data_IF_451305980124
#
_entry.id   IF_451305980124
#
_cell.length_a   1.000
_cell.length_b   1.000
_cell.length_c   1.000
_cell.angle_alpha   90.00
_cell.angle_beta   90.00
_cell.angle_gamma   90.00
#
_symmetry.space_group_name_H-M   'P 1'
#
loop_
_entity.id
_entity.type
_entity.pdbx_description
1 polymer ?
#
# COMPACT_ATOMS: atom_id res chain seq x y z
N UNK A 1 -33.25 7.98 3.46
CA UNK A 1 -33.41 9.44 3.84
C UNK A 1 -32.28 10.01 3.39
N UNK A 2 -32.71 11.11 2.98
CA UNK A 2 -32.06 12.17 2.36
C UNK A 2 -30.36 12.48 2.32
N UNK A 3 -29.80 12.56 1.05
CA UNK A 3 -27.80 12.56 1.42
C UNK A 3 -27.69 14.04 1.32
N UNK A 4 -27.68 15.24 2.39
CA UNK A 4 -27.54 16.74 2.31
C UNK A 4 -26.09 16.45 2.66
N UNK A 5 -25.28 15.80 3.31
CA UNK A 5 -23.80 15.85 3.67
C UNK A 5 -22.93 15.14 2.51
N UNK A 6 -23.81 14.12 1.16
CA UNK A 6 -22.55 13.73 0.43
C UNK A 6 -22.64 15.37 -0.45
N UNK A 7 -23.87 16.25 -0.78
CA UNK A 7 -23.89 17.53 -1.94
C UNK A 7 -22.92 18.16 -1.97
N UNK A 8 -22.88 18.72 -0.63
CA UNK A 8 -22.06 19.93 -0.60
C UNK A 8 -20.25 19.78 -0.71
N UNK A 9 -19.71 18.26 -0.10
CA UNK A 9 -18.44 17.14 -0.43
C UNK A 9 -18.34 17.47 -2.07
N UNK A 10 -19.80 16.86 -2.62
CA UNK A 10 -19.37 16.76 -4.17
C UNK A 10 -19.22 17.97 -5.11
N UNK A 11 -20.07 19.39 -4.47
CA UNK A 11 -19.84 20.39 -5.23
C UNK A 11 -18.86 21.10 -5.20
N UNK A 12 -18.22 21.18 -3.85
CA UNK A 12 -16.60 21.42 -3.65
C UNK A 12 -15.60 20.86 -4.30
N UNK A 13 -15.86 19.22 -4.52
CA UNK A 13 -15.15 18.67 -5.36
C UNK A 13 -15.03 18.92 -6.70
N UNK A 14 -16.45 19.14 -7.25
CA UNK A 14 -16.75 19.91 -9.01
C UNK A 14 -16.46 21.17 -9.14
N UNK A 15 -16.23 21.90 -8.05
CA UNK A 15 -15.90 23.33 -8.06
C UNK A 15 -14.30 23.09 -7.90
N UNK A 16 -13.59 22.93 -7.48
CA UNK A 16 -11.89 22.50 -7.84
C UNK A 16 -11.75 22.07 -8.69
N UNK A 17 -12.73 20.88 -9.36
CA UNK A 17 -12.33 19.67 -10.92
C UNK A 17 -12.62 20.67 -12.08
N UNK A 18 -13.62 21.86 -11.82
CA UNK A 18 -14.12 22.45 -12.95
C UNK A 18 -12.40 23.77 -13.53
N UNK A 19 -12.01 24.09 -12.25
CA UNK A 19 -11.08 24.94 -12.49
C UNK A 19 -10.04 24.29 -12.72
N UNK A 20 -9.26 23.21 -12.78
CA UNK A 20 -8.01 22.61 -12.90
C UNK A 20 -7.82 21.40 -14.13
N UNK A 21 -8.89 21.57 -15.40
CA UNK A 21 -9.53 20.53 -16.22
C UNK A 21 -8.60 20.27 -17.54
N UNK A 22 -7.45 21.14 -17.73
CA UNK A 22 -6.53 20.75 -18.31
C UNK A 22 -4.71 20.67 -17.88
N UNK A 23 -4.19 19.97 -18.85
CA UNK A 23 -2.73 19.54 -18.50
C UNK A 23 -2.34 20.79 -18.49
N UNK A 24 -1.10 21.49 -17.62
CA UNK A 24 -0.72 22.86 -17.51
C UNK A 24 0.24 22.75 -18.52
N UNK A 25 0.87 25.06 -19.02
CA UNK A 25 1.48 24.50 -19.97
C UNK A 25 3.10 24.14 -19.26
N UNK A 26 3.33 24.18 -17.98
CA UNK A 26 3.96 23.46 -17.12
C UNK A 26 4.21 22.26 -17.18
N UNK A 27 2.74 21.26 -17.34
CA UNK A 27 2.84 19.39 -16.89
C UNK A 27 3.16 19.37 -18.31
N UNK A 28 3.01 20.24 -19.27
CA UNK A 28 3.44 19.92 -21.26
C UNK A 28 4.90 19.92 -20.88
N UNK A 29 5.65 21.46 -20.34
CA UNK A 29 6.81 21.30 -20.45
C UNK A 29 7.79 20.20 -19.89
N UNK A 30 7.62 19.13 -18.81
CA UNK A 30 8.06 18.50 -18.10
C UNK A 30 7.91 17.20 -18.54
N UNK A 31 6.80 16.78 -19.58
CA UNK A 31 5.96 15.93 -20.04
C UNK A 31 7.60 15.73 -21.20
N UNK A 32 7.46 16.48 -21.94
CA UNK A 32 8.18 16.86 -23.20
C UNK A 32 9.48 16.43 -23.05
N UNK A 33 9.75 17.23 -21.87
CA UNK A 33 10.98 17.00 -21.23
C UNK A 33 11.91 15.85 -20.50
N UNK A 34 10.87 14.48 -20.15
CA UNK A 34 11.24 13.32 -19.72
C UNK A 34 10.80 12.54 -20.69
N UNK A 35 9.71 12.44 -22.17
CA UNK A 35 10.09 12.30 -23.37
C UNK A 35 11.69 12.26 -23.93
N UNK A 36 11.61 13.30 -24.02
CA UNK A 36 13.39 13.97 -24.66
C UNK A 36 14.60 12.91 -23.77
N UNK A 37 14.51 12.77 -22.05
CA UNK A 37 15.38 11.59 -22.03
C UNK A 37 15.41 10.20 -22.05
N UNK A 38 13.85 10.53 -22.51
CA UNK A 38 14.01 8.73 -22.71
C UNK A 38 14.69 8.22 -24.30
N UNK A 39 15.50 8.98 -24.94
CA UNK A 39 16.51 8.59 -25.61
C UNK A 39 18.10 8.61 -25.30
N UNK A 40 18.33 8.69 -23.70
CA UNK A 40 19.33 8.44 -23.41
C UNK A 40 19.53 7.18 -23.06
N UNK A 41 20.65 7.16 -22.61
CA UNK A 41 21.05 5.46 -22.66
C UNK A 41 20.61 5.33 -21.06
N UNK A 42 19.42 4.44 -20.85
CA UNK A 42 18.78 4.02 -19.18
C UNK A 42 19.91 3.72 -18.41
N UNK A 43 21.01 2.88 -18.14
CA UNK A 43 22.04 2.33 -17.32
C UNK A 43 23.14 3.67 -16.92
N UNK A 44 23.16 4.37 -18.08
CA UNK A 44 24.42 5.11 -17.79
C UNK A 44 23.98 6.24 -17.35
N UNK A 45 22.77 6.93 -18.00
CA UNK A 45 22.55 7.88 -17.31
C UNK A 45 21.50 7.64 -15.37
N UNK A 46 21.19 6.61 -14.71
CA UNK A 46 21.15 6.41 -13.60
C UNK A 46 22.05 6.33 -13.14
N UNK A 47 23.04 5.51 -13.29
CA UNK A 47 24.69 5.48 -12.17
C UNK A 47 24.86 6.67 -12.57
N UNK A 48 25.12 7.61 -13.68
CA UNK A 48 26.01 9.28 -13.76
C UNK A 48 24.85 10.03 -12.69
N UNK A 49 23.94 10.08 -12.30
CA UNK A 49 22.41 10.76 -11.81
C UNK A 49 22.63 10.28 -10.28
N UNK A 50 23.24 8.73 -10.35
CA UNK A 50 22.99 8.44 -8.93
C UNK A 50 24.25 8.49 -8.33
N UNK A 51 25.69 8.97 -8.99
CA UNK A 51 26.92 8.96 -8.40
C UNK A 51 26.99 10.54 -7.97
N UNK A 52 26.07 11.68 -8.70
CA UNK A 52 26.31 12.86 -8.85
C UNK A 52 25.54 13.22 -7.48
N UNK A 53 24.52 12.31 -7.19
CA UNK A 53 23.41 12.71 -6.27
C UNK A 53 23.64 12.42 -4.93
N UNK A 54 24.73 11.67 -4.60
CA UNK A 54 25.66 10.42 -3.62
C UNK A 54 26.33 11.43 -3.24
N UNK A 55 27.24 12.10 -4.60
CA UNK A 55 28.32 13.12 -4.16
C UNK A 55 27.78 14.52 -3.47
N UNK A 56 26.63 14.86 -4.03
CA UNK A 56 25.61 16.35 -3.67
C UNK A 56 25.43 15.93 -2.13
N UNK A 57 25.03 14.70 -1.68
CA UNK A 57 23.81 14.15 -0.61
C UNK A 57 25.55 14.08 0.59
N UNK A 58 26.60 14.01 0.81
CA UNK A 58 27.56 13.89 1.62
C UNK A 58 27.97 14.67 2.63
N UNK A 59 28.01 16.11 2.06
CA UNK A 59 28.07 17.94 3.11
C UNK A 59 27.00 17.78 3.80
N UNK A 60 25.46 17.11 3.25
CA UNK A 60 24.51 17.90 4.16
C UNK A 60 24.04 16.51 4.91
N UNK A 61 24.89 15.30 4.86
CA UNK A 61 24.39 14.00 5.34
C UNK A 61 24.19 14.02 6.98
N UNK A 62 25.27 14.60 7.81
CA UNK A 62 25.04 15.06 9.07
C UNK A 62 24.18 15.84 9.34
N UNK A 63 24.06 16.52 8.40
CA UNK A 63 22.87 17.68 9.27
C UNK A 63 20.87 16.80 9.05
N UNK A 64 21.34 16.28 7.65
CA UNK A 64 19.76 15.29 7.45
C UNK A 64 19.93 14.24 8.70
N UNK A 65 20.68 13.53 8.80
CA UNK A 65 20.98 12.23 10.22
C UNK A 65 20.24 13.57 11.16
N UNK A 66 21.01 13.95 11.51
CA UNK A 66 20.76 15.05 12.77
C UNK A 66 19.36 15.44 12.92
N UNK A 67 18.32 15.98 12.13
CA UNK A 67 17.10 16.07 11.93
C UNK A 67 16.26 14.53 11.94
N UNK A 68 16.61 13.58 11.17
CA UNK A 68 15.57 12.42 11.07
C UNK A 68 15.72 11.63 12.32
N UNK A 69 16.53 11.93 13.17
CA UNK A 69 16.85 11.20 14.58
C UNK A 69 16.12 12.31 15.86
N UNK A 70 16.18 13.77 15.30
CA UNK A 70 16.14 14.36 16.56
C UNK A 70 14.87 14.48 17.00
N UNK A 71 13.99 14.46 15.52
CA UNK A 71 12.12 14.69 15.63
C UNK A 71 11.64 13.18 15.61
N UNK A 72 12.40 12.19 16.03
CA UNK A 72 11.83 10.48 15.84
C UNK A 72 11.51 10.09 17.43
N UNK A 73 11.56 11.10 18.14
CA UNK A 73 10.84 10.80 19.75
C UNK A 73 9.82 11.18 19.73
N UNK A 74 9.60 12.12 19.47
CA UNK A 74 8.21 13.23 19.37
C UNK A 74 7.34 12.89 18.36
N UNK A 75 7.28 12.14 16.93
CA UNK A 75 6.98 11.63 15.73
C UNK A 75 6.25 10.41 16.75
N UNK A 76 7.13 9.61 17.29
CA UNK A 76 6.56 8.23 18.07
C UNK A 76 6.20 8.94 19.05
N UNK A 77 6.13 9.68 19.86
CA UNK A 77 4.92 9.78 20.92
C UNK A 77 3.37 10.56 20.07
N UNK A 78 3.54 11.02 19.26
CA UNK A 78 2.67 11.39 18.71
C UNK A 78 1.69 10.38 17.59
N UNK A 79 2.39 9.43 16.91
CA UNK A 79 1.77 8.21 16.51
C UNK A 79 1.14 7.74 17.58
N UNK A 80 1.75 6.80 18.84
CA UNK A 80 1.23 5.96 20.09
C UNK A 80 0.08 6.84 20.43
N UNK A 81 0.19 8.48 20.45
CA UNK A 81 -1.63 8.57 20.75
C UNK A 81 -2.07 8.62 20.37
N UNK A 82 -2.27 8.67 18.53
CA UNK A 82 -2.72 8.82 17.52
C UNK A 82 -3.40 7.10 17.44
N UNK A 83 -2.85 5.99 17.55
CA UNK A 83 -2.99 4.83 17.58
C UNK A 83 -3.81 4.05 18.80
N UNK A 84 -3.33 4.85 20.21
CA UNK A 84 -4.81 4.71 21.54
C UNK A 84 -5.86 5.05 21.13
N UNK A 85 -6.02 6.61 20.21
CA UNK A 85 -7.38 7.23 19.97
C UNK A 85 -8.17 6.58 19.12
N UNK A 86 -7.35 5.86 18.07
CA UNK A 86 -7.80 5.36 16.69
C UNK A 86 -9.04 4.55 17.00
N UNK A 87 -9.10 3.58 18.03
CA UNK A 87 -10.47 2.78 18.42
C UNK A 87 -11.79 3.75 18.61
N UNK A 88 -11.45 4.38 19.51
CA UNK A 88 -12.51 5.67 19.66
C UNK A 88 -12.77 6.39 18.93
N UNK A 89 -11.65 7.10 18.09
CA UNK A 89 -11.97 7.98 16.89
C UNK A 89 -12.88 7.34 15.66
N UNK A 90 -13.07 6.01 15.49
CA UNK A 90 -13.81 5.30 14.71
C UNK A 90 -15.19 5.53 14.65
N UNK A 91 -15.67 5.64 15.70
CA UNK A 91 -17.12 5.84 16.11
C UNK A 91 -17.78 7.22 16.03
N UNK A 92 -16.83 7.96 16.23
CA UNK A 92 -17.42 9.22 16.37
C UNK A 92 -16.34 10.48 15.16
N UNK A 93 -16.37 9.37 13.72
CA UNK A 93 -15.40 9.61 12.70
C UNK A 93 -14.45 11.09 13.19
N UNK A 94 -13.89 10.91 13.78
CA UNK A 94 -13.05 11.96 14.46
C UNK A 94 -11.79 12.70 13.36
N UNK A 95 -12.05 13.55 12.53
CA UNK A 95 -11.00 13.51 11.43
C UNK A 95 -9.40 13.91 11.53
N UNK A 96 -9.47 14.40 12.85
CA UNK A 96 -8.36 14.48 13.22
C UNK A 96 -7.55 13.51 13.50
N UNK A 97 -7.85 12.27 14.06
CA UNK A 97 -7.63 10.75 13.65
C UNK A 97 -7.45 10.29 13.00
N UNK A 98 -9.09 9.64 12.43
CA UNK A 98 -9.39 9.12 10.92
C UNK A 98 -8.99 9.71 9.99
N UNK A 99 -8.98 10.91 9.95
CA UNK A 99 -9.02 11.61 8.35
C UNK A 99 -10.28 11.99 7.46
N UNK A 100 -9.79 11.54 6.34
CA UNK A 100 -10.94 11.22 5.35
C UNK A 100 -11.49 10.07 5.77
N UNK A 101 -12.63 9.81 6.27
CA UNK A 101 -13.49 8.62 6.39
C UNK A 101 -14.26 8.44 5.61
N UNK A 102 -14.98 7.26 5.08
CA UNK A 102 -15.93 6.65 4.51
C UNK A 102 -16.24 4.85 5.12
N UNK A 103 -17.56 5.17 5.04
CA UNK A 103 -18.36 4.10 5.55
C UNK A 103 -19.19 3.56 3.90
N UNK A 104 -18.80 2.38 4.39
CA UNK A 104 -19.69 0.94 2.82
C UNK A 104 -20.41 0.33 3.88
N UNK A 105 -21.32 -0.31 2.95
CA UNK A 105 -22.05 -1.38 3.38
C UNK A 105 -21.71 -2.76 3.53
N UNK A 106 -21.64 -3.30 5.32
CA UNK A 106 -20.85 -4.35 5.84
C UNK A 106 -21.47 -5.79 4.63
N UNK A 107 -22.58 -5.50 4.02
CA UNK A 107 -23.16 -6.70 3.83
C UNK A 107 -22.71 -7.08 2.28
N UNK A 108 -22.05 -5.72 1.64
CA UNK A 108 -21.19 -5.70 0.51
C UNK A 108 -20.17 -7.24 0.32
N UNK A 109 -19.86 -7.13 -0.65
CA UNK A 109 -18.98 -7.99 -0.99
C UNK A 109 -16.99 -6.69 -1.75
N UNK A 110 -16.20 -7.38 -0.95
CA UNK A 110 -14.73 -6.48 -1.24
C UNK A 110 -13.37 -7.56 -1.85
N UNK A 111 -13.13 -7.20 -2.40
CA UNK A 111 -11.51 -7.32 -2.95
C UNK A 111 -10.71 -6.38 -2.36
N UNK A 112 -9.58 -6.38 -1.45
CA UNK A 112 -8.71 -5.91 -0.81
C UNK A 112 -7.34 -5.88 -1.10
N UNK A 113 -6.30 -4.98 -1.71
CA UNK A 113 -5.31 -5.31 -2.06
C UNK A 113 -4.46 -3.66 -1.31
N UNK A 114 -3.08 -3.98 -1.65
CA UNK A 114 -2.33 -2.85 -1.41
C UNK A 114 -1.05 -3.29 -1.58
N UNK A 115 0.13 -2.22 -1.25
CA UNK A 115 1.35 -2.35 -1.50
C UNK A 115 2.06 -3.04 -2.85
N UNK A 116 1.13 -2.51 -3.95
CA UNK A 116 0.98 -3.01 -5.58
C UNK A 116 2.59 -2.16 -6.04
N UNK A 117 2.67 -1.05 -5.14
CA UNK A 117 3.85 -0.47 -6.11
C UNK A 117 3.89 -0.37 -7.65
N UNK A 118 2.70 -0.19 -7.91
CA UNK A 118 2.99 0.19 -9.49
C UNK A 118 4.24 1.71 -9.93
N UNK A 119 5.06 1.60 -11.06
CA UNK A 119 5.82 1.99 -11.15
C UNK A 119 6.37 2.72 -12.66
N UNK A 120 7.14 3.38 -12.79
CA UNK A 120 7.26 4.56 -14.38
C UNK A 120 7.97 3.07 -14.90
N UNK A 121 7.70 2.56 -16.20
CA UNK A 121 8.83 1.86 -16.62
C UNK A 121 10.73 1.67 -16.63
N UNK A 122 10.75 0.69 -16.45
CA UNK A 122 12.44 -0.08 -16.25
C UNK A 122 12.83 -0.68 -15.07
N UNK A 123 13.71 -0.49 -15.05
CA UNK A 123 14.59 -1.08 -13.82
C UNK A 123 13.81 -1.67 -12.54
N UNK A 124 13.17 -0.63 -12.02
CA UNK A 124 12.42 -0.08 -11.30
C UNK A 124 11.11 -0.66 -10.77
N UNK A 125 10.32 -1.39 -12.53
CA UNK A 125 9.33 -1.63 -12.53
C UNK A 125 8.32 -2.88 -11.26
N UNK A 126 8.47 -2.89 -10.28
CA UNK A 126 8.27 -3.55 -9.21
C UNK A 126 7.41 -4.80 -9.58
N UNK A 127 5.99 -4.88 -10.31
CA UNK A 127 5.20 -5.78 -10.65
C UNK A 127 5.81 -6.66 -11.48
N UNK A 128 6.65 -5.79 -12.63
CA UNK A 128 7.16 -6.50 -13.80
C UNK A 128 8.42 -7.31 -12.95
N UNK A 129 9.05 -6.95 -12.21
CA UNK A 129 10.48 -7.88 -11.82
C UNK A 129 9.72 -8.81 -10.70
N UNK A 130 8.39 -8.76 -10.43
CA UNK A 130 8.08 -9.53 -9.24
C UNK A 130 7.02 -10.40 -10.08
N UNK A 131 7.01 -10.37 -11.75
CA UNK A 131 5.98 -10.84 -12.57
C UNK A 131 4.88 -11.17 -11.79
N UNK A 132 3.83 -9.81 -11.44
CA UNK A 132 2.66 -9.74 -10.84
C UNK A 132 1.88 -8.89 -11.11
N UNK A 133 2.13 -8.18 -12.24
CA UNK A 133 1.45 -7.68 -13.03
C UNK A 133 -0.09 -8.14 -14.01
N UNK A 134 0.29 -8.68 -14.94
CA UNK A 134 -0.42 -9.89 -15.06
C UNK A 134 -1.37 -10.77 -14.56
N UNK A 135 -0.84 -11.42 -13.36
CA UNK A 135 -1.36 -11.86 -12.29
C UNK A 135 -2.22 -11.13 -11.27
N UNK A 136 -2.29 -10.00 -11.32
CA UNK A 136 -3.22 -8.95 -10.92
C UNK A 136 -4.48 -8.92 -11.83
N UNK A 137 -3.89 -8.14 -13.09
CA UNK A 137 -5.41 -8.51 -14.33
C UNK A 137 -6.10 -9.24 -14.05
N UNK A 138 -5.82 -11.00 -14.15
CA UNK A 138 -6.22 -11.93 -13.72
C UNK A 138 -7.56 -11.89 -12.49
N UNK A 139 -6.60 -11.54 -11.42
CA UNK A 139 -7.24 -11.33 -10.36
C UNK A 139 -8.76 -10.27 -10.34
N UNK A 140 -8.71 -9.44 -10.86
CA UNK A 140 -9.57 -8.42 -11.03
C UNK A 140 -10.53 -8.72 -12.18
N UNK A 141 -10.65 -9.31 -13.40
CA UNK A 141 -11.12 -9.65 -13.57
C UNK A 141 -11.90 -10.92 -13.11
N UNK A 142 -11.83 -12.13 -12.29
CA UNK A 142 -12.29 -12.97 -11.69
C UNK A 142 -13.36 -12.09 -11.06
N UNK A 143 -12.89 -11.13 -9.83
CA UNK A 143 -13.71 -10.60 -8.87
C UNK A 143 -14.24 -9.70 -9.86
N UNK A 144 -14.07 -9.12 -10.73
CA UNK A 144 -14.88 -8.67 -11.40
C UNK A 144 -16.36 -8.78 -12.59
N UNK A 145 -16.34 -9.98 -12.49
CA UNK A 145 -16.80 -11.27 -12.97
C UNK A 145 -18.30 -11.31 -12.00
N UNK A 146 -17.48 -11.96 -10.57
CA UNK A 146 -18.29 -11.79 -10.14
C UNK A 146 -19.46 -10.94 -9.37
N UNK A 147 -18.85 -9.71 -9.16
CA UNK A 147 -19.90 -8.61 -9.10
C UNK A 147 -18.93 -7.99 -7.53
N UNK A 148 -17.95 -8.00 -7.52
CA UNK A 148 -17.46 -7.83 -6.06
C UNK A 148 -16.90 -6.01 -6.33
N UNK A 149 -16.87 -5.12 -5.12
CA UNK A 149 -16.39 -3.98 -5.03
C UNK A 149 -14.96 -4.27 -4.94
N UNK A 150 -13.89 -3.45 -5.62
CA UNK A 150 -12.66 -3.22 -5.33
C UNK A 150 -12.38 -1.78 -4.56
N UNK A 151 -11.56 -2.57 -3.14
CA UNK A 151 -10.77 -1.48 -2.63
C UNK A 151 -9.02 -1.59 -2.24
N UNK A 152 -8.48 -0.26 -3.37
CA UNK A 152 -7.05 -0.47 -3.08
C UNK A 152 -6.23 0.38 -2.02
N UNK A 153 -5.91 -0.22 -1.12
CA UNK A 153 -5.88 0.05 0.26
C UNK A 153 -3.99 0.76 0.72
N UNK A 154 -3.87 1.38 -0.48
CA UNK A 154 -2.69 2.44 -0.54
C UNK A 154 -1.67 1.63 -0.88
N UNK A 155 -0.26 2.41 -0.93
CA UNK A 155 1.06 2.15 -1.70
C UNK A 155 0.56 1.66 -3.03
N UNK A 156 -0.52 1.99 -3.87
CA UNK A 156 -0.43 1.37 -5.11
C UNK A 156 -0.03 1.65 -6.06
N UNK A 157 0.29 3.17 -6.49
CA UNK A 157 1.13 3.62 -7.04
C UNK A 157 2.62 4.06 -6.25
N UNK A 158 4.01 4.12 -6.61
CA UNK A 158 4.78 4.39 -5.98
C UNK A 158 5.55 5.91 -6.88
N UNK A 159 5.17 6.73 -5.54
CA UNK A 159 5.44 8.05 -6.29
C UNK A 159 6.82 8.60 -5.28
N UNK A 160 7.48 7.76 -4.68
CA UNK A 160 8.60 7.79 -3.54
C UNK A 160 9.57 7.40 -4.58
N UNK A 161 9.38 5.84 -5.43
CA UNK A 161 10.75 5.85 -6.15
C UNK A 161 10.66 6.71 -7.37
N UNK A 162 12.16 6.29 -7.33
CA UNK A 162 12.24 7.44 -8.61
C UNK A 162 14.04 7.02 -9.55
N UNK A 163 14.53 6.95 -10.95
CA UNK A 163 15.61 6.27 -10.73
C UNK A 163 15.62 5.69 -11.91
N UNK A 164 16.44 4.53 -12.31
CA UNK A 164 16.68 3.09 -13.01
C UNK A 164 16.43 2.97 -14.54
N UNK A 165 16.18 4.79 -15.00
CA UNK A 165 16.08 4.88 -16.55
C UNK A 165 16.39 6.28 -16.34
N UNK A 166 16.76 6.58 -17.30
CA UNK A 166 17.23 8.69 -17.71
C UNK A 166 16.01 9.29 -17.48
N UNK A 167 14.77 8.53 -17.71
CA UNK A 167 13.25 9.29 -17.27
C UNK A 167 13.13 9.25 -15.76
N UNK A 168 13.67 8.46 -15.11
CA UNK A 168 13.51 7.99 -13.46
C UNK A 168 14.55 8.68 -12.80
N UNK A 169 15.85 9.70 -13.72
CA UNK A 169 16.65 10.05 -13.27
C UNK A 169 16.24 11.80 -13.15
N UNK A 170 15.42 12.32 -14.36
CA UNK A 170 14.69 13.63 -14.49
C UNK A 170 13.50 13.47 -13.62
N UNK A 171 12.94 12.75 -13.25
CA UNK A 171 11.65 13.03 -12.23
C UNK A 171 12.68 12.86 -10.95
N UNK A 172 13.61 12.77 -10.49
CA UNK A 172 14.25 12.76 -9.40
C UNK A 172 15.18 14.24 -9.53
N UNK A 173 15.69 14.25 -10.27
CA UNK A 173 15.65 15.79 -10.48
C UNK A 173 14.99 16.94 -10.51
N UNK A 174 13.87 16.50 -11.24
CA UNK A 174 12.39 17.58 -10.87
C UNK A 174 12.13 17.16 -9.43
N UNK A 175 12.02 16.29 -8.67
CA UNK A 175 11.51 16.35 -7.90
C UNK A 175 12.60 17.11 -6.47
N UNK A 176 13.98 16.77 -6.71
CA UNK A 176 14.73 17.93 -5.84
C UNK A 176 14.60 19.34 -6.19
N UNK A 177 14.64 19.71 -7.56
CA UNK A 177 14.15 21.29 -7.76
C UNK A 177 12.90 21.81 -7.29
N UNK A 178 11.30 20.47 -7.00
CA UNK A 178 10.33 20.67 -6.54
C UNK A 178 10.54 21.35 -5.14
N UNK A 179 11.56 20.46 -4.34
CA UNK A 179 11.46 20.38 -3.23
C UNK A 179 12.55 21.70 -2.42
N UNK A 180 13.53 22.23 -3.24
CA UNK A 180 13.83 23.39 -3.09
C UNK A 180 12.77 24.79 -3.65
N UNK A 181 12.30 24.93 -4.13
CA UNK A 181 11.24 25.53 -4.98
C UNK A 181 10.41 25.68 -3.74
N UNK A 182 9.50 24.95 -3.38
CA UNK A 182 8.35 24.15 -2.41
C UNK A 182 8.06 25.41 -1.73
N UNK A 183 8.62 25.92 -0.54
CA UNK A 183 8.23 27.03 0.07
C UNK A 183 7.92 28.15 -0.96
N UNK A 184 8.14 28.37 -1.79
CA UNK A 184 7.96 29.87 -2.81
C UNK A 184 6.63 29.28 -3.73
N UNK A 185 6.95 28.50 -4.22
CA UNK A 185 6.20 27.96 -5.65
C UNK A 185 6.10 25.95 -5.31
N UNK A 186 5.22 26.02 -5.39
CA UNK A 186 4.64 24.41 -5.40
C UNK A 186 4.01 23.51 -6.53
N UNK A 187 4.49 24.80 -7.41
CA UNK A 187 3.81 24.13 -8.75
C UNK A 187 4.39 23.22 -9.65
N UNK A 188 6.39 22.94 -9.35
CA UNK A 188 6.80 22.16 -10.22
C UNK A 188 6.91 20.83 -9.59
N UNK A 189 6.48 20.64 -7.90
CA UNK A 189 6.58 19.63 -6.96
C UNK A 189 4.94 18.95 -7.27
N UNK A 190 4.06 19.69 -7.78
CA UNK A 190 2.46 18.86 -8.10
C UNK A 190 2.75 18.88 -9.47
N UNK A 191 3.36 19.43 -10.74
CA UNK A 191 3.60 18.90 -12.11
C UNK A 191 4.01 17.84 -12.21
N UNK A 192 5.16 17.63 -11.42
CA UNK A 192 6.29 16.46 -11.47
C UNK A 192 5.26 15.13 -10.95
N UNK A 193 4.45 15.15 -9.58
CA UNK A 193 3.98 14.26 -9.66
C UNK A 193 2.48 14.12 -10.48
N UNK A 194 2.04 15.12 -10.76
CA UNK A 194 1.02 14.63 -11.89
C UNK A 194 1.77 13.55 -13.17
N UNK A 195 2.73 14.22 -13.45
CA UNK A 195 3.33 13.69 -14.48
C UNK A 195 4.05 12.15 -14.70
N UNK A 196 4.36 12.07 -13.39
CA UNK A 196 5.29 10.67 -13.46
C UNK A 196 3.77 9.66 -12.87
N UNK A 197 2.80 10.28 -12.43
CA UNK A 197 1.38 9.78 -11.90
C UNK A 197 0.81 9.04 -13.06
N UNK A 198 1.27 10.11 -14.35
CA UNK A 198 0.50 9.83 -15.49
C UNK A 198 1.42 8.71 -16.89
N UNK A 199 2.73 8.80 -15.98
CA UNK A 199 3.69 7.44 -16.82
C UNK A 199 3.45 6.31 -15.96
N UNK A 200 3.37 6.18 -14.57
CA UNK A 200 2.97 5.15 -14.30
C UNK A 200 1.60 4.39 -14.43
N UNK A 201 0.56 5.13 -14.74
CA UNK A 201 -0.31 4.91 -15.63
C UNK A 201 -0.60 4.80 -16.69
N UNK A 202 0.17 4.84 -17.47
CA UNK A 202 0.70 4.52 -19.20
C UNK A 202 1.40 3.06 -18.74
N UNK A 203 2.36 3.30 -18.13
CA UNK A 203 3.03 2.03 -17.60
C UNK A 203 2.29 0.52 -17.51
N UNK A 204 1.09 0.74 -16.73
CA UNK A 204 -0.09 -0.35 -16.68
C UNK A 204 -1.55 -0.21 -17.25
N UNK A 205 -1.33 0.54 -18.36
CA UNK A 205 -2.48 0.88 -18.81
C UNK A 205 -3.54 -0.42 -18.97
N UNK A 206 -3.40 -0.82 -19.26
CA UNK A 206 -4.18 -2.71 -19.10
C UNK A 206 -4.94 -2.90 -17.70
N UNK A 207 -4.29 -2.99 -16.75
CA UNK A 207 -4.73 -2.93 -15.31
C UNK A 207 -5.44 -1.55 -14.71
N UNK A 208 -4.91 -0.54 -15.46
CA UNK A 208 -6.29 0.77 -15.18
C UNK A 208 -7.32 1.00 -15.40
N UNK A 209 -7.09 0.27 -17.06
CA UNK A 209 -8.51 -0.05 -17.79
C UNK A 209 -9.36 -1.28 -17.58
N UNK A 210 -8.76 -2.04 -17.09
CA UNK A 210 -9.80 -3.15 -16.41
C UNK A 210 -10.53 -2.59 -14.88
N UNK A 211 -10.00 -1.90 -14.16
CA UNK A 211 -10.22 -1.20 -12.85
C UNK A 211 -11.35 -0.06 -13.43
N UNK A 212 -10.61 0.59 -14.41
CA UNK A 212 -11.67 1.65 -14.90
C UNK A 212 -13.10 1.22 -15.39
N UNK A 213 -13.12 0.33 -16.34
CA UNK A 213 -14.18 -0.13 -17.23
C UNK A 213 -15.63 -1.29 -15.96
N UNK A 214 -14.65 -1.79 -15.35
CA UNK A 214 -14.83 -2.86 -14.16
C UNK A 214 -15.18 -2.96 -13.01
N UNK A 215 -14.97 -1.53 -12.11
CA UNK A 215 -15.28 -1.39 -10.81
C UNK A 215 -15.61 0.18 -10.89
N UNK A 216 -14.86 1.10 -11.67
CA UNK A 216 -14.76 2.52 -11.23
C UNK A 216 -16.02 2.82 -12.25
N UNK A 217 -16.17 2.70 -13.29
CA UNK A 217 -17.85 3.09 -13.71
C UNK A 217 -18.78 2.03 -13.01
N UNK A 218 -18.84 1.45 -12.94
CA UNK A 218 -20.27 0.80 -12.20
C UNK A 218 -19.98 1.12 -10.64
N UNK A 219 -19.51 2.46 -10.39
CA UNK A 219 -18.83 2.75 -8.49
C UNK A 219 -18.99 1.71 -7.94
N UNK A 220 -18.31 1.05 -7.91
CA UNK A 220 -18.08 0.01 -7.15
C UNK A 220 -16.05 -0.07 -6.78
N UNK A 221 -15.50 0.73 -6.67
CA UNK A 221 -13.97 1.65 -6.45
C UNK A 221 -13.88 1.96 -5.73
N UNK A 222 -12.99 1.90 -4.91
CA UNK A 222 -12.89 3.14 -3.86
C UNK A 222 -11.19 2.77 -3.38
N UNK A 223 -9.84 4.04 -3.06
CA UNK A 223 -8.35 4.11 -2.66
C UNK A 223 -8.82 5.09 -1.44
N UNK A 224 -7.67 3.87 -1.13
CA UNK A 224 -7.71 4.46 0.44
C UNK A 224 -5.93 5.08 -0.16
N UNK A 225 -4.94 6.18 1.06
CA UNK A 225 -3.40 6.61 1.23
C UNK A 225 -2.87 5.74 1.70
N UNK A 226 -1.90 5.24 1.26
CA UNK A 226 -0.96 4.60 1.58
C UNK A 226 0.10 5.84 1.66
N UNK A 227 1.85 5.69 2.42
CA UNK A 227 2.38 6.44 2.34
C UNK A 227 3.47 6.87 1.01
N UNK A 228 3.86 5.76 0.27
CA UNK A 228 4.35 5.84 -1.25
C UNK A 228 3.51 6.71 -1.97
N UNK A 229 2.29 6.42 -2.01
CA UNK A 229 0.88 7.45 -2.74
C UNK A 229 0.69 8.60 -2.10
N UNK A 230 0.92 9.22 -0.79
CA UNK A 230 0.70 10.22 -0.41
C UNK A 230 0.65 11.32 -1.29
N UNK A 231 1.40 11.97 -2.50
CA UNK A 231 0.79 13.15 -2.97
C UNK A 231 -0.56 12.97 -3.29
N UNK A 232 -1.13 11.94 -3.66
CA UNK A 232 -2.33 11.52 -4.15
C UNK A 232 -3.38 12.68 -3.40
N UNK A 233 -3.24 12.67 -2.02
CA UNK A 233 -3.88 13.79 -1.08
C UNK A 233 -3.97 14.56 -1.63
N UNK A 234 -3.28 15.23 -2.34
CA UNK A 234 -3.53 16.79 -3.21
C UNK A 234 -4.80 17.07 -3.84
N UNK A 235 -5.17 17.83 -3.80
CA UNK A 235 -6.60 17.74 -5.21
C UNK A 235 -5.95 17.70 -6.34
N UNK A 236 -5.02 18.49 -6.49
CA UNK A 236 -4.38 19.01 -8.16
C UNK A 236 -3.77 17.56 -8.29
N UNK A 237 -3.14 16.80 -7.84
CA UNK A 237 -2.22 15.38 -8.26
C UNK A 237 -3.57 14.28 -8.58
N UNK A 238 -4.59 14.52 -7.50
CA UNK A 238 -5.93 13.62 -7.41
C UNK A 238 -7.06 13.86 -8.58
N UNK A 239 -7.03 14.93 -9.24
CA UNK A 239 -7.67 15.60 -10.12
C UNK A 239 -7.17 14.96 -11.65
N UNK A 240 -6.04 14.71 -11.38
CA UNK A 240 -5.48 13.76 -12.85
C UNK A 240 -5.79 12.24 -12.40
N UNK A 241 -5.94 11.24 -11.62
CA UNK A 241 -6.56 9.85 -11.45
C UNK A 241 -7.72 10.25 -11.96
N UNK A 242 -8.50 11.14 -11.17
CA UNK A 242 -10.21 11.57 -11.80
C UNK A 242 -10.40 11.44 -13.26
N UNK A 243 -9.46 11.65 -14.38
CA UNK A 243 -9.83 11.70 -15.37
C UNK A 243 -9.23 10.18 -15.59
N UNK A 244 -9.29 9.32 -15.48
CA UNK A 244 -8.85 8.05 -16.04
C UNK A 244 -9.38 7.44 -15.46
N UNK A 245 -10.31 7.36 -13.65
CA UNK A 245 -11.02 6.37 -13.40
C UNK A 245 -12.15 7.76 -12.43
N UNK A 246 -13.35 7.28 -12.86
CA UNK A 246 -14.47 7.83 -12.75
C UNK A 246 -15.02 7.55 -11.05
N UNK A 247 -14.95 8.64 -10.45
CA UNK A 247 -15.28 9.11 -8.95
C UNK A 247 -14.92 8.76 -8.01
N UNK A 248 -12.87 8.71 -8.68
CA UNK A 248 -11.89 8.85 -7.72
C UNK A 248 -12.05 9.58 -6.68
N UNK A 249 -11.70 9.04 -5.47
CA UNK A 249 -11.37 10.04 -4.63
C UNK A 249 -10.43 8.95 -3.48
N UNK A 250 -9.43 9.63 -2.80
CA UNK A 250 -8.54 8.78 -1.81
C UNK A 250 -9.46 9.08 -0.64
N UNK A 251 -9.63 8.25 0.48
CA UNK A 251 -9.77 8.17 1.82
C UNK A 251 -8.57 7.60 2.59
N UNK A 252 -8.85 7.70 3.87
CA UNK A 252 -7.63 7.36 4.70
C UNK A 252 -8.01 6.15 5.85
N UNK A 253 -9.76 6.23 6.06
CA UNK A 253 -9.94 4.99 6.29
C UNK A 253 -11.30 4.75 5.89
N UNK A 254 -11.47 2.93 5.54
CA UNK A 254 -12.81 2.84 5.20
C UNK A 254 -13.16 1.91 6.29
N UNK A 255 -14.77 2.72 6.94
CA UNK A 255 -15.26 1.12 7.67
C UNK A 255 -16.36 0.79 6.98
N UNK A 256 -16.83 -0.48 7.29
CA UNK A 256 -17.50 -1.27 7.06
C UNK A 256 -19.15 -1.37 8.18
N UNK A 257 -19.96 -0.42 7.97
CA UNK A 257 -20.69 -0.24 8.88
C UNK A 257 -21.52 1.29 9.36
N UNK A 258 -22.33 1.43 9.57
CA UNK A 258 -23.26 2.35 9.79
C UNK A 258 -22.17 3.68 10.90
N UNK A 259 -22.25 4.82 10.12
CA UNK A 259 -21.86 5.71 11.01
C UNK A 259 -22.19 5.75 12.47
N UNK A 260 -21.40 6.37 13.11
CA UNK A 260 -22.13 6.48 14.85
C UNK A 260 -21.90 5.29 15.43
N UNK A 261 -21.94 4.22 15.02
CA UNK A 261 -21.59 3.03 15.75
C UNK A 261 -20.47 2.35 15.57
N UNK A 262 -19.91 1.25 16.43
CA UNK A 262 -18.66 0.84 16.09
C UNK A 262 -18.83 -0.35 14.81
N UNK A 263 -17.99 0.23 13.78
CA UNK A 263 -18.57 -0.94 12.63
C UNK A 263 -17.48 -2.43 12.55
N UNK A 264 -18.40 -3.12 11.93
CA UNK A 264 -17.84 -4.31 11.84
C UNK A 264 -16.49 -4.73 11.13
N UNK A 265 -15.87 -4.24 10.47
CA UNK A 265 -14.46 -4.01 10.02
C UNK A 265 -14.12 -2.33 10.05
N UNK A 266 -12.76 -2.36 9.62
CA UNK A 266 -12.00 -1.12 9.28
C UNK A 266 -10.52 -1.43 8.33
N UNK A 267 -10.83 -0.68 7.26
CA UNK A 267 -10.05 -0.44 6.19
C UNK A 267 -9.09 0.84 6.00
N UNK A 268 -7.76 0.12 6.59
CA UNK A 268 -6.41 1.57 6.39
C UNK A 268 -5.51 1.03 6.03
N UNK A 269 -5.00 1.67 5.35
CA UNK A 269 -3.14 1.11 4.84
C UNK A 269 -2.68 0.57 6.31
N UNK A 270 -2.02 1.98 6.89
CA UNK A 270 -1.38 1.74 8.36
C UNK A 270 -0.57 2.70 8.88
N UNK A 271 0.00 3.26 7.37
CA UNK A 271 0.76 4.78 8.06
C UNK A 271 0.47 6.04 9.03
N UNK A 272 -1.62 5.75 8.78
CA UNK A 272 -2.09 7.13 9.65
C UNK A 272 -1.20 7.11 11.54
N UNK A 273 -0.58 5.51 11.43
CA UNK A 273 -0.20 5.58 12.61
C UNK A 273 1.61 4.92 13.02
N UNK A 274 1.83 5.12 11.66
CA UNK A 274 3.46 4.78 12.03
C UNK A 274 4.57 6.19 11.67
N UNK A 275 5.34 5.87 13.52
CA UNK A 275 5.79 7.46 13.08
C UNK A 275 6.56 7.61 12.13
N UNK A 276 7.42 6.76 11.25
CA UNK A 276 8.35 6.80 10.35
C UNK A 276 8.13 7.16 8.70
N UNK A 277 6.55 6.63 8.49
CA UNK A 277 6.15 6.68 7.05
C UNK A 277 4.90 7.65 7.19
N UNK A 278 4.33 7.86 8.32
CA UNK A 278 3.12 8.44 8.71
C UNK A 278 3.00 10.08 7.72
N UNK A 279 2.12 10.80 8.24
CA UNK A 279 2.37 11.97 7.96
C UNK A 279 3.19 13.04 8.09
N UNK A 280 3.24 12.97 9.27
CA UNK A 280 4.70 13.89 10.29
C UNK A 280 6.16 13.54 9.60
N UNK A 281 6.12 11.68 9.51
CA UNK A 281 7.25 11.09 9.07
C UNK A 281 7.88 11.13 7.91
N UNK A 282 6.45 11.32 6.87
CA UNK A 282 6.84 10.94 5.05
C UNK A 282 8.17 11.09 4.80
N UNK A 283 8.99 12.19 5.42
CA UNK A 283 10.33 12.94 4.15
C UNK A 283 11.10 11.81 4.73
N UNK A 284 11.24 11.07 5.90
CA UNK A 284 12.22 10.34 6.59
C UNK A 284 11.98 9.27 5.56
N UNK A 285 11.19 8.59 5.17
CA UNK A 285 10.39 7.44 4.17
C UNK A 285 11.17 7.92 2.53
N UNK A 286 10.99 9.05 2.20
CA UNK A 286 11.51 9.67 1.49
C UNK A 286 12.55 9.52 1.11
N UNK A 287 13.32 10.26 2.04
CA UNK A 287 14.91 10.07 2.12
C UNK A 287 15.68 9.15 1.72
N UNK A 288 15.01 8.23 2.86
CA UNK A 288 15.87 6.47 2.60
C UNK A 288 15.37 5.58 1.15
N UNK A 289 13.88 6.07 0.93
CA UNK A 289 13.57 5.55 -0.74
C UNK A 289 14.69 6.09 -1.56
N UNK A 290 14.88 7.06 -1.51
CA UNK A 290 15.84 7.85 -2.31
C UNK A 290 17.33 7.50 -2.16
N UNK A 291 17.64 7.39 -1.53
CA UNK A 291 18.71 6.75 -0.85
C UNK A 291 19.43 5.00 -1.31
N UNK A 292 17.88 4.76 -0.94
CA UNK A 292 18.08 2.87 -1.82
C UNK A 292 17.83 2.78 -2.88
N UNK A 293 17.47 3.59 -3.52
CA UNK A 293 17.10 3.74 -5.17
C UNK A 293 18.42 4.32 -5.57
N UNK A 294 18.72 5.42 -5.13
CA UNK A 294 20.51 5.53 -5.53
C UNK A 294 21.66 4.24 -5.60
N UNK A 295 21.48 3.93 -4.42
CA UNK A 295 22.36 2.86 -4.11
C UNK A 295 21.84 1.60 -5.34
N UNK A 296 20.99 1.37 -5.37
CA UNK A 296 20.36 0.33 -6.31
C UNK A 296 20.60 0.45 -7.97
N UNK A 297 21.23 1.92 -8.45
CA UNK A 297 21.20 2.51 -9.45
C UNK A 297 22.94 2.13 -9.75
N UNK A 298 23.50 2.43 -8.87
CA UNK A 298 25.21 1.97 -8.47
C UNK A 298 25.24 0.96 -8.75
N UNK A 299 24.66 -0.13 -7.69
CA UNK A 299 24.83 -1.47 -7.68
C UNK A 299 24.53 -2.35 -9.09
N UNK A 300 23.44 -1.75 -9.38
CA UNK A 300 22.39 -2.78 -10.75
C UNK A 300 21.67 -3.39 -10.62
N UNK A 301 21.11 -3.82 -8.81
CA UNK A 301 19.99 -4.48 -8.42
C UNK A 301 19.51 -3.67 -8.02
N UNK A 302 17.74 -4.08 -7.59
CA UNK A 302 16.77 -3.33 -6.88
C UNK A 302 16.70 -3.74 -5.11
N UNK A 303 16.64 -2.81 -4.40
CA UNK A 303 17.13 -3.07 -2.82
C UNK A 303 15.27 -3.21 -2.35
N UNK A 304 14.85 -4.01 -1.56
CA UNK A 304 13.81 -4.41 -1.14
C UNK A 304 12.58 -5.16 -1.76
N UNK A 305 13.54 -4.95 -3.06
CA UNK A 305 12.12 -6.47 -3.59
C UNK A 305 12.50 -7.52 -2.98
N UNK A 306 11.35 -8.35 -2.61
CA UNK A 306 11.69 -10.26 -2.54
C UNK A 306 11.81 -10.92 -3.75
N UNK A 307 12.18 -11.77 -3.47
CA UNK A 307 12.56 -12.71 -4.07
C UNK A 307 11.30 -14.04 -4.21
N UNK A 308 11.34 -15.19 -4.92
CA UNK A 308 10.93 -16.15 -5.09
C UNK A 308 11.02 -17.23 -2.87
N UNK A 309 12.10 -16.32 -2.68
CA UNK A 309 12.38 -17.51 -1.04
C UNK A 309 10.92 -16.55 -0.35
N UNK A 310 10.61 -15.37 -0.08
CA UNK A 310 10.08 -14.62 0.53
C UNK A 310 8.36 -15.92 0.31
N UNK A 311 8.09 -15.64 -1.39
CA UNK A 311 6.52 -16.75 -1.86
C UNK A 311 6.42 -18.08 -1.32
N UNK A 312 8.04 -18.58 -1.28
CA UNK A 312 8.02 -20.24 -1.09
C UNK A 312 7.93 -20.30 0.88
N UNK A 313 8.56 -18.91 1.58
CA UNK A 313 8.23 -18.90 3.06
C UNK A 313 6.64 -18.61 3.35
N UNK A 314 6.05 -17.33 2.78
CA UNK A 314 4.74 -18.07 2.65
C UNK A 314 3.63 -18.86 2.52
N UNK A 315 4.08 -19.67 1.31
CA UNK A 315 2.96 -20.33 1.06
C UNK A 315 3.33 -21.93 1.99
N UNK A 316 4.76 -22.10 2.30
CA UNK A 316 5.09 -23.18 3.78
C UNK A 316 4.82 -23.12 5.16
N UNK A 317 4.15 -21.83 5.13
CA UNK A 317 3.70 -21.43 6.53
C UNK A 317 4.88 -21.04 7.04
N UNK A 318 5.85 -20.49 6.76
CA UNK A 318 7.38 -20.33 7.34
C UNK A 318 7.62 -19.26 7.74
N UNK A 319 6.74 -18.16 6.64
CA UNK A 319 6.44 -16.75 7.01
C UNK A 319 6.11 -16.35 8.47
N UNK A 320 6.76 -15.61 9.22
CA UNK A 320 6.45 -15.06 10.37
C UNK A 320 5.12 -14.46 10.71
N UNK A 321 4.18 -14.94 10.94
CA UNK A 321 2.58 -14.17 11.50
C UNK A 321 3.26 -13.76 12.56
N UNK A 322 3.36 -12.37 12.68
CA UNK A 322 3.57 -11.98 14.08
C UNK A 322 3.28 -10.50 14.09
N UNK A 323 2.91 -10.08 15.05
CA UNK A 323 2.59 -8.47 15.33
C UNK A 323 4.53 -8.11 15.73
N UNK A 324 4.11 -6.83 15.00
CA UNK A 324 5.37 -6.32 14.92
C UNK A 324 5.32 -5.16 16.36
N UNK A 325 6.68 -5.03 16.49
CA UNK A 325 6.70 -4.46 18.22
C UNK A 325 7.68 -3.31 18.02
N UNK A 326 7.74 -1.77 18.19
CA UNK A 326 8.48 -0.83 18.43
C UNK A 326 8.36 -0.49 19.38
N UNK A 327 9.07 -0.91 21.03
CA UNK A 327 9.23 -0.92 22.47
C UNK A 327 10.79 -0.40 22.44
N UNK A 328 10.53 1.09 22.27
CA UNK A 328 11.85 1.89 22.44
C UNK A 328 11.57 3.28 21.61
N UNK A 329 12.58 4.22 21.78
CA UNK A 329 12.45 5.59 21.23
C UNK A 329 12.57 5.50 19.88
N UNK A 330 12.99 4.53 19.61
CA UNK A 330 13.89 4.39 17.83
C UNK A 330 12.15 3.77 17.12
N UNK A 331 11.70 4.63 16.00
CA UNK A 331 10.41 4.17 15.16
C UNK A 331 10.88 3.42 14.48
N UNK A 332 11.33 1.81 14.34
CA UNK A 332 11.91 0.85 13.86
C UNK A 332 12.49 -0.45 14.80
N UNK A 333 11.89 -1.24 14.26
CA UNK A 333 12.05 -2.82 14.86
C UNK A 333 13.38 -3.34 14.07
N UNK A 334 14.09 -4.34 14.43
CA UNK A 334 15.05 -5.01 13.99
C UNK A 334 15.45 -5.20 12.42
N UNK A 335 13.79 -5.60 11.84
CA UNK A 335 13.53 -6.13 10.66
C UNK A 335 13.24 -4.81 9.31
N UNK A 336 13.53 -3.49 10.00
CA UNK A 336 13.37 -2.14 9.44
C UNK A 336 11.64 -1.89 9.29
N UNK A 337 11.29 -2.32 10.07
CA UNK A 337 9.36 -2.02 9.83
C UNK A 337 8.97 -0.86 11.09
N UNK A 338 8.05 -0.01 10.69
CA UNK A 338 7.83 1.28 11.58
C UNK A 338 6.53 1.52 11.89
N UNK A 339 5.71 0.93 11.75
CA UNK A 339 4.58 0.31 12.03
C UNK A 339 4.33 -0.32 13.49
N UNK A 340 4.21 -0.15 14.76
CA UNK A 340 3.92 -0.57 15.68
C UNK A 340 2.30 -0.95 16.16
N UNK A 341 2.54 -2.91 15.84
CA UNK A 341 1.18 -3.25 15.64
C UNK A 341 1.00 -3.65 16.72
N UNK A 342 1.67 -4.18 17.74
CA UNK A 342 1.26 -4.37 19.39
C UNK A 342 0.31 -3.46 19.96
N UNK A 343 0.83 -2.20 19.46
CA UNK A 343 -0.01 -0.72 20.20
C UNK A 343 -1.16 -1.04 19.88
N UNK A 344 -1.57 -0.48 18.40
CA UNK A 344 -2.69 -0.89 17.87
C UNK A 344 -3.93 -2.07 18.50
N UNK A 345 -3.01 -3.41 18.63
CA UNK A 345 -3.54 -4.65 19.15
C UNK A 345 -4.29 -4.06 20.63
N UNK A 346 -3.33 -3.22 21.67
CA UNK A 346 -3.43 -3.15 22.54
C UNK A 346 -4.44 -2.55 23.11
N UNK A 347 -4.65 -1.18 21.58
CA UNK A 347 -5.94 0.13 22.40
C UNK A 347 -7.10 -0.51 21.54
N UNK A 348 -6.95 -1.49 20.59
CA UNK A 348 -8.62 -2.36 20.19
C UNK A 348 -9.04 -3.02 21.77
N UNK A 349 -8.00 -3.72 21.65
CA UNK A 349 -8.18 -4.57 23.26
C UNK A 349 -8.47 -4.03 24.48
N UNK A 350 -8.33 -3.00 24.47
CA UNK A 350 -8.63 -2.36 25.61
C UNK A 350 -10.23 -1.29 25.37
N UNK A 351 -10.30 -0.82 23.88
CA UNK A 351 -11.85 -0.40 24.04
C UNK A 351 -12.59 -0.92 23.57
N UNK A 352 -13.08 -2.59 23.33
CA UNK A 352 -13.71 -3.57 22.81
C UNK A 352 -13.85 -4.82 23.22
N UNK A 353 -12.79 -4.92 23.80
CA UNK A 353 -12.02 -6.36 24.64
C UNK A 353 -11.26 -7.38 23.20
N UNK A 354 -10.66 -8.26 24.05
CA UNK A 354 -9.64 -8.86 23.05
C UNK A 354 -10.10 -9.84 21.61
N UNK A 355 -11.47 -10.27 21.98
CA UNK A 355 -12.12 -10.92 20.86
C UNK A 355 -13.28 -10.32 20.46
N UNK A 356 -13.83 -8.75 21.06
CA UNK A 356 -14.57 -8.02 20.28
C UNK A 356 -14.23 -6.86 19.43
N UNK A 357 -15.23 -5.86 19.27
CA UNK A 357 -14.51 -4.83 17.90
C UNK A 357 -14.56 -5.40 16.23
N UNK A 358 -13.95 -4.39 15.49
CA UNK A 358 -14.05 -4.33 14.19
C UNK A 358 -12.73 -5.41 13.83
N UNK A 359 -12.61 -6.15 12.69
CA UNK A 359 -12.05 -6.30 12.26
C UNK A 359 -10.92 -5.65 11.59
N UNK A 360 -9.77 -5.25 12.10
CA UNK A 360 -8.53 -4.61 11.61
C UNK A 360 -7.89 -5.08 10.42
N UNK A 361 -8.05 -4.26 8.76
CA UNK A 361 -7.71 -4.84 7.52
C UNK A 361 -6.64 -3.83 7.46
N UNK A 362 -5.44 -4.01 7.61
CA UNK A 362 -3.93 -3.36 6.86
C UNK A 362 -3.80 -4.05 5.53
N UNK A 363 -2.45 -3.15 5.41
CA UNK A 363 -1.65 -3.42 3.87
C UNK A 363 -0.30 -2.72 3.89
N UNK A 364 0.28 -2.31 5.04
CA UNK A 364 1.36 -1.44 5.28
C UNK A 364 2.51 -2.07 5.28
N UNK A 365 3.11 -2.87 6.16
CA UNK A 365 3.88 -3.64 6.52
C UNK A 365 4.47 -4.81 5.26
N UNK A 366 3.50 -4.76 4.53
CA UNK A 366 4.27 -5.87 2.90
C UNK A 366 4.62 -7.50 4.03
N UNK A 367 4.13 -7.81 4.90
CA UNK A 367 3.87 -9.14 5.48
C UNK A 367 2.05 -9.81 5.47
N UNK A 368 1.80 -10.82 4.56
CA UNK A 368 0.56 -10.75 4.82
C UNK A 368 0.55 -11.76 5.72
N UNK A 369 -0.93 -11.14 6.69
CA UNK A 369 -1.20 -12.07 7.70
C UNK A 369 -2.41 -12.53 7.87
N UNK A 370 -2.68 -13.32 9.14
CA UNK A 370 -3.83 -13.58 9.60
C UNK A 370 -3.84 -13.89 11.20
N UNK A 371 -4.72 -13.39 11.96
CA UNK A 371 -4.15 -13.35 13.39
C UNK A 371 -2.98 -13.67 13.66
N UNK A 372 -1.86 -12.85 13.42
CA UNK A 372 -0.37 -12.10 13.77
C UNK A 372 -0.28 -12.39 16.07
N UNK A 373 0.70 -13.40 15.96
CA UNK A 373 0.75 -13.76 17.33
C UNK A 373 1.59 -12.41 17.84
N UNK A 374 1.11 -12.07 18.98
CA UNK A 374 2.18 -11.32 19.73
C UNK A 374 3.50 -11.76 20.85
N UNK A 375 4.50 -11.74 20.66
CA UNK A 375 6.00 -12.19 21.07
C UNK A 375 5.73 -11.87 22.41
N UNK A 376 5.22 -10.86 22.90
CA UNK A 376 4.89 -9.93 24.06
C UNK A 376 3.88 -10.55 25.23
N UNK A 377 3.14 -10.46 25.00
CA UNK A 377 1.82 -11.36 25.65
C UNK A 377 1.71 -12.94 25.51
N UNK A 378 2.28 -13.61 24.38
CA UNK A 378 1.69 -14.64 23.98
C UNK A 378 -0.09 -14.84 23.22
N UNK A 379 -0.29 -13.43 23.30
CA UNK A 379 -1.79 -13.51 22.87
C UNK A 379 -1.66 -13.65 20.94
N UNK A 380 -2.95 -14.11 20.17
CA UNK A 380 -2.88 -13.60 19.06
C UNK A 380 -4.19 -12.31 19.11
N UNK A 381 -3.58 -11.53 18.03
CA UNK A 381 -4.87 -10.73 17.77
C UNK A 381 -6.07 -10.96 16.55
N UNK A 382 -6.89 -11.61 17.19
CA UNK A 382 -7.61 -12.69 16.57
C UNK A 382 -8.65 -11.95 15.32
N UNK A 383 -8.33 -10.63 15.37
CA UNK A 383 -9.42 -9.52 14.53
C UNK A 383 -8.49 -8.83 13.50
N UNK A 384 -7.53 -9.38 13.47
CA UNK A 384 -6.59 -8.83 12.08
C UNK A 384 -6.22 -9.41 11.08
N UNK A 385 -6.23 -8.81 9.97
CA UNK A 385 -5.82 -9.36 8.70
C UNK A 385 -4.58 -8.32 7.50
N UNK A 386 -3.71 -8.71 7.34
CA UNK A 386 -2.87 -7.77 6.31
C UNK A 386 -2.98 -8.30 5.08
N UNK A 387 -2.74 -7.52 4.05
CA UNK A 387 -3.23 -8.09 2.75
C UNK A 387 -1.81 -8.37 1.68
N UNK A 388 -1.03 -7.44 2.61
CA UNK A 388 0.91 -7.42 1.87
C UNK A 388 0.94 -7.65 0.52
N UNK A 389 0.34 -6.91 -0.69
CA UNK A 389 -0.29 -8.10 -1.82
C UNK A 389 0.96 -7.56 -3.18
N UNK A 390 2.10 -6.90 -2.60
CA UNK A 390 3.63 -6.97 -3.43
C UNK A 390 4.73 -7.49 -3.23
N UNK A 391 4.68 -9.12 -2.46
CA UNK A 391 5.93 -8.82 -1.51
C UNK A 391 6.25 -10.66 -2.26
N UNK A 392 5.57 -11.33 -2.94
CA UNK A 392 6.23 -12.58 -3.60
C UNK A 392 6.14 -12.34 -4.86
N UNK A 393 7.32 -12.54 -5.41
CA UNK A 393 7.41 -12.94 -6.90
C UNK A 393 6.68 -13.84 -7.32
N UNK A 394 5.83 -13.86 -8.22
CA UNK A 394 4.40 -14.66 -8.72
C UNK A 394 3.51 -15.06 -7.79
N UNK A 395 3.37 -14.21 -6.68
CA UNK A 395 2.30 -14.09 -5.85
C UNK A 395 1.38 -13.10 -5.50
N UNK A 396 0.57 -12.96 -5.83
CA UNK A 396 -0.41 -11.71 -5.58
C UNK A 396 -1.31 -12.35 -4.39
N UNK A 397 -1.33 -11.39 -2.79
CA UNK A 397 -2.36 -11.63 -2.07
C UNK A 397 -3.05 -10.45 -1.68
N UNK A 398 -4.08 -11.12 -1.65
CA UNK A 398 -5.20 -9.96 -0.99
C UNK A 398 -6.42 -10.36 0.02
N UNK A 399 -7.43 -9.72 0.51
CA UNK A 399 -8.05 -9.80 1.62
C UNK A 399 -9.13 -9.78 0.62
N UNK A 400 -10.41 -10.92 1.11
CA UNK A 400 -11.92 -11.10 0.38
C UNK A 400 -12.79 -10.81 1.59
N UNK A 401 -13.71 -9.80 1.65
CA UNK A 401 -14.98 -9.53 2.48
C UNK A 401 -15.92 -9.98 1.69
N UNK A 402 -16.88 -11.18 2.25
CA UNK A 402 -17.66 -11.83 2.08
C UNK A 402 -19.31 -11.11 3.05
N UNK A 403 -19.44 -9.84 2.86
CA UNK A 403 -20.71 -9.31 3.36
C UNK A 403 -22.36 -10.40 3.61
N UNK A 404 -22.33 -11.33 2.46
CA UNK A 404 -22.87 -11.99 2.05
C UNK A 404 -22.98 -13.59 2.73
N UNK A 405 -22.09 -13.59 3.51
CA UNK A 405 -21.59 -15.05 4.37
C UNK A 405 -22.47 -15.16 5.42
N UNK A 406 -23.13 -16.10 6.05
CA UNK A 406 -23.49 -15.92 7.41
C UNK A 406 -22.45 -15.92 8.83
N UNK A 407 -21.45 -15.80 8.44
CA UNK A 407 -19.98 -15.72 9.48
C UNK A 407 -19.35 -14.91 8.61
N UNK A 408 -19.89 -12.98 8.81
CA UNK A 408 -18.82 -12.04 7.70
C UNK A 408 -17.49 -11.74 8.28
N UNK A 409 -16.48 -12.49 8.09
CA UNK A 409 -15.23 -12.27 8.25
C UNK A 409 -14.14 -12.01 6.97
N UNK A 410 -12.81 -11.31 7.31
CA UNK A 410 -11.92 -11.32 5.77
C UNK A 410 -11.64 -12.48 5.90
N UNK A 411 -10.99 -12.61 4.79
CA UNK A 411 -10.16 -14.00 4.05
C UNK A 411 -9.11 -13.24 4.09
N UNK A 412 -7.85 -13.41 3.80
CA UNK A 412 -6.69 -13.82 3.47
C UNK A 412 -6.65 -14.67 2.37
N UNK A 413 -6.05 -14.30 0.98
CA UNK A 413 -6.43 -15.68 -0.04
C UNK A 413 -5.19 -15.12 -1.05
N UNK A 414 -4.31 -15.86 -1.66
CA UNK A 414 -2.87 -15.67 -2.24
C UNK A 414 -3.43 -15.82 -3.36
N UNK A 415 -3.01 -15.82 -4.60
CA UNK A 415 -3.15 -15.72 -6.02
C UNK A 415 -2.16 -16.45 -6.80
N UNK A 416 -1.77 -16.94 -7.45
CA UNK A 416 -0.66 -17.52 -7.95
C UNK A 416 -1.38 -18.63 -9.37
N UNK A 417 0.18 -18.52 -10.51
CA UNK A 417 -0.03 -20.08 -11.35
C UNK A 417 0.00 -21.40 -10.82
N UNK A 418 -0.57 -22.15 -10.90
CA UNK A 418 -0.87 -23.27 -10.43
C UNK A 418 0.88 -24.18 -10.43
N UNK A 419 1.60 -23.81 -11.45
CA UNK A 419 2.85 -24.33 -11.45
C UNK A 419 3.89 -23.65 -10.19
N UNK A 420 3.65 -22.27 -9.87
CA UNK A 420 4.20 -21.23 -8.78
C UNK A 420 3.59 -22.15 -7.47
N UNK A 421 3.15 -22.22 -7.51
CA UNK A 421 2.02 -23.23 -5.89
C UNK A 421 2.60 -24.54 -5.59
N UNK A 422 2.87 -25.68 -7.17
CA UNK A 422 3.40 -26.74 -6.88
C UNK A 422 5.08 -26.67 -6.34
N UNK A 423 5.70 -25.70 -7.39
CA UNK A 423 6.90 -25.14 -7.43
C UNK A 423 7.55 -25.33 -5.29
N UNK A 424 6.75 -24.73 -4.75
CA UNK A 424 6.89 -24.04 -3.21
C UNK A 424 6.47 -25.38 -2.17
N UNK A 425 6.43 -26.59 -2.38
CA UNK A 425 6.39 -28.06 -1.98
C UNK A 425 4.80 -27.90 -1.90
N UNK A 426 4.42 -29.44 -1.01
CA UNK A 426 2.84 -28.84 -0.47
C UNK A 426 2.74 -27.84 0.58
N UNK A 427 1.48 -27.30 0.29
CA UNK A 427 0.27 -26.51 1.10
C UNK A 427 0.58 -27.16 2.08
N UNK A 428 0.80 -26.82 3.23
CA UNK A 428 0.65 -27.81 4.44
C UNK A 428 1.81 -28.72 4.68
N UNK A 429 2.89 -29.12 4.23
CA UNK A 429 3.85 -29.96 3.79
C UNK A 429 4.62 -29.83 5.66
N UNK A 430 4.38 -29.00 6.16
CA UNK A 430 5.32 -28.79 7.71
C UNK A 430 4.29 -27.93 8.27
N UNK A 431 2.65 -28.70 8.17
CA UNK A 431 1.96 -28.54 9.83
C UNK A 431 2.74 -28.51 10.96
N UNK A 432 3.83 -27.46 11.59
CA UNK A 432 4.24 -27.75 12.60
C UNK A 432 3.28 -28.41 13.88
N UNK A 433 3.70 -29.06 14.58
CA UNK A 433 3.21 -29.76 15.70
C UNK A 433 2.55 -28.82 16.87
N UNK A 434 1.24 -28.83 17.49
CA UNK A 434 0.69 -27.84 18.11
C UNK A 434 1.61 -27.32 18.66
N UNK A 435 2.59 -28.13 19.72
CA UNK A 435 3.76 -27.81 20.55
C UNK A 435 4.93 -26.65 20.15
N UNK A 436 4.75 -26.52 18.68
CA UNK A 436 6.43 -25.95 18.31
C UNK A 436 5.76 -24.83 18.53
N UNK A 437 7.14 -23.56 18.85
CA UNK A 437 6.71 -22.04 18.51
C UNK A 437 6.36 -21.94 16.87
N UNK A 438 6.95 -22.77 16.02
CA UNK A 438 6.84 -22.47 14.25
C UNK A 438 5.08 -22.90 14.03
N UNK A 439 4.33 -23.54 15.13
CA UNK A 439 3.14 -23.94 14.70
C UNK A 439 2.26 -22.21 15.02
N UNK A 440 2.52 -21.41 15.66
CA UNK A 440 2.04 -20.14 16.63
C UNK A 440 1.92 -19.08 15.25
N UNK A 441 2.65 -19.10 14.71
CA UNK A 441 3.28 -18.50 13.92
C UNK A 441 2.89 -18.90 12.15
N UNK A 442 2.11 -19.87 12.05
CA UNK A 442 2.05 -20.61 10.64
C UNK A 442 0.99 -19.95 10.21
N UNK A 443 0.33 -19.63 9.11
CA UNK A 443 -0.71 -20.01 7.65
C UNK A 443 -0.93 -21.38 7.33
N UNK A 444 -2.52 -21.55 7.18
CA UNK A 444 -2.20 -22.77 6.39
C UNK A 444 -3.59 -22.04 5.56
N UNK A 445 -2.95 -22.87 4.41
CA UNK A 445 -3.52 -23.08 3.08
C UNK A 445 -4.89 -23.70 2.93
N UNK A 446 -6.05 -23.61 2.64
CA UNK A 446 -7.24 -24.24 2.24
C UNK A 446 -7.21 -24.78 0.86
N UNK A 447 -8.51 -25.16 0.35
CA UNK A 447 -8.68 -25.80 -1.12
C UNK A 447 -8.18 -24.67 -1.70
N UNK A 448 -7.78 -25.16 -3.23
CA UNK A 448 -7.44 -24.42 -4.28
C UNK A 448 -8.74 -24.46 -5.31
N UNK A 449 -8.69 -22.93 -5.86
CA UNK A 449 -9.67 -22.45 -6.86
C UNK A 449 -9.38 -21.87 -7.83
N UNK A 450 -9.65 -22.57 -8.99
CA UNK A 450 -8.91 -21.90 -10.31
C UNK A 450 -9.89 -20.72 -10.43
N UNK A 451 -9.46 -19.65 -10.81
CA UNK A 451 -10.25 -18.20 -10.83
C UNK A 451 -10.01 -17.80 -12.28
N UNK A 452 -8.67 -18.13 -12.94
CA UNK A 452 -8.29 -17.78 -14.64
C UNK A 452 -7.40 -18.47 -14.99
N UNK A 453 -6.90 -17.84 -16.11
CA UNK A 453 -5.82 -18.74 -17.07
C UNK A 453 -4.77 -17.48 -17.53
N UNK A 454 -3.65 -17.56 -17.60
CA UNK A 454 -2.51 -16.69 -17.51
C UNK A 454 -1.45 -17.78 -18.75
N UNK A 455 -1.41 -17.32 -19.77
CA UNK A 455 -0.50 -18.29 -20.81
C UNK A 455 -1.04 -19.32 -20.95
N UNK A 456 -2.34 -19.58 -20.94
CA UNK A 456 -2.83 -21.12 -20.68
C UNK A 456 -2.79 -21.76 -19.72
N UNK A 457 -1.75 -21.46 -18.31
CA UNK A 457 -1.67 -22.16 -17.45
C UNK A 457 -2.73 -21.75 -16.37
N UNK A 458 -3.49 -22.40 -15.66
CA UNK A 458 -4.53 -22.53 -14.79
C UNK A 458 -3.61 -21.19 -13.27
N UNK A 459 -4.47 -20.07 -13.42
CA UNK A 459 -4.43 -19.22 -12.13
C UNK A 459 -5.69 -20.22 -11.06
N UNK A 460 -4.74 -20.03 -10.13
CA UNK A 460 -5.41 -20.73 -8.83
C UNK A 460 -5.06 -19.14 -7.43
N UNK A 461 -6.19 -19.71 -6.51
CA UNK A 461 -6.84 -18.73 -5.42
C UNK A 461 -6.47 -19.94 -4.34
N UNK A 462 -5.94 -19.77 -3.03
CA UNK A 462 -5.66 -20.05 -2.06
C UNK A 462 -6.19 -19.11 -0.82
N UNK A 463 -7.21 -19.50 -0.12
CA UNK A 463 -7.35 -18.93 1.22
C UNK A 463 -6.20 -19.58 2.31
N UNK A 464 -5.78 -18.36 3.14
CA UNK A 464 -4.70 -18.87 4.19
C UNK A 464 -5.74 -18.40 5.52
N UNK A 465 -5.53 -19.43 6.23
CA UNK A 465 -5.79 -18.64 7.98
C UNK A 465 -4.63 -19.25 8.88
N UNK A 466 -4.59 -18.19 10.03
CA UNK A 466 -4.20 -18.43 11.35
C UNK A 466 -4.38 -20.35 12.02
N UNK A 467 -3.87 -21.17 12.19
CA UNK A 467 -4.31 -21.98 13.38
C UNK A 467 -5.26 -21.96 14.04
N UNK A 468 -5.96 -22.79 14.39
CA UNK A 468 -6.98 -22.76 15.87
C UNK A 468 -6.10 -23.21 16.68
N UNK A 469 -6.57 -22.40 17.59
CA UNK A 469 -5.96 -22.22 19.30
C UNK A 469 -6.33 -23.70 19.76
#
# INVERSE_FOLDING_TARGET
MNPISTLAVQAADRFLARRETHPTRLDAAIDQALVRTGSLPDRATAKAWAAAKLTAALPVAPLIGTAMFGSLPLDTAISRRRAQRLPGALRSADPAIVGRHLHLDPGGRYLISSDLHRCIPGARDWPRLQETDELYRVTLEHYAKEDWGLIEAGDVEDLWMAGGTAMGAAIDALRLLGAVLWPIDRRVSHATARVQLGRIVENHAATYRTIAERFAAPGRYWRLSGNHDDPLSRPEVAAAMRRRLPGFAVRDVISLGEPDRTPEAVITHGHLTDPWNGPRGAWRGRIVTSLATTIADLRGHELGITDGTARRAFLSGRAGNRLRSIRGPFSMDRDQFTLNETELHEAFADRFGEDAGPWLVLGHTHVPGDGPWDPGTGSRYRRYVNCGSGVGQRLVTAVEWDGTAEARRPRLVAIARQSDLDESGPIDAARPGPEGPAHRIALHGGRRETIGTLDGEPVVKVAFSAPPD
#
